data_IF_162251649975
#
_entry.id   IF_162251649975
#
_cell.length_a   1.000
_cell.length_b   1.000
_cell.length_c   1.000
_cell.angle_alpha   90.00
_cell.angle_beta   90.00
_cell.angle_gamma   90.00
#
_symmetry.space_group_name_H-M   'P 1'
#
loop_
_entity.id
_entity.type
_entity.pdbx_description
1 polymer ?
#
# COMPACT_ATOMS: atom_id res chain seq x y z
N UNK A 1 -31.20 -14.98 9.66
CA UNK A 1 -30.33 -15.17 8.77
C UNK A 1 -31.35 -16.84 8.63
N UNK A 2 -31.62 -17.01 7.76
CA UNK A 2 -32.17 -18.46 6.86
C UNK A 2 -31.03 -19.65 6.63
N UNK A 3 -31.58 -20.84 7.37
CA UNK A 3 -30.52 -21.91 7.13
C UNK A 3 -31.10 -22.52 6.37
N UNK A 4 -29.99 -22.93 5.16
CA UNK A 4 -30.32 -23.77 4.03
C UNK A 4 -30.37 -25.34 4.47
N UNK A 5 -31.62 -26.05 3.81
CA UNK A 5 -31.34 -27.65 3.82
C UNK A 5 -30.82 -27.81 2.25
N UNK A 6 -29.66 -28.44 2.99
CA UNK A 6 -29.17 -29.57 1.53
C UNK A 6 -30.09 -30.79 1.64
N UNK A 7 -30.79 -30.80 0.65
CA UNK A 7 -31.53 -32.40 -0.41
C UNK A 7 -29.82 -32.46 -1.25
N UNK A 8 -29.07 -33.87 -0.64
CA UNK A 8 -28.65 -34.53 -1.48
C UNK A 8 -28.78 -35.98 -1.93
N UNK A 9 -29.41 -36.35 -2.44
CA UNK A 9 -29.48 -36.59 -3.64
C UNK A 9 -28.22 -38.38 -3.01
N UNK A 10 -29.11 -39.25 -3.05
CA UNK A 10 -30.12 -40.20 -4.34
C UNK A 10 -28.26 -40.98 -5.32
N UNK A 11 -28.02 -41.54 -5.00
CA UNK A 11 -27.66 -42.63 -5.88
C UNK A 11 -26.76 -43.90 -5.03
N UNK A 12 -27.46 -45.01 -4.46
CA UNK A 12 -27.10 -46.58 -4.16
C UNK A 12 -28.17 -47.18 -5.45
N UNK A 13 -27.95 -47.25 -6.67
CA UNK A 13 -28.22 -48.55 -7.95
C UNK A 13 -27.28 -49.70 -7.14
N UNK A 14 -28.16 -50.43 -6.41
CA UNK A 14 -27.05 -51.89 -6.02
C UNK A 14 -27.31 -52.60 -8.03
N UNK A 15 -26.28 -52.84 -7.92
CA UNK A 15 -26.49 -53.72 -9.56
C UNK A 15 -26.39 -55.31 -9.02
N UNK A 16 -27.50 -55.79 -9.69
CA UNK A 16 -28.42 -56.77 -9.14
C UNK A 16 -27.42 -58.14 -9.98
N UNK A 17 -26.98 -59.06 -8.99
CA UNK A 17 -25.94 -59.93 -9.50
C UNK A 17 -26.98 -61.13 -9.98
N UNK A 18 -27.37 -61.17 -11.76
CA UNK A 18 -28.38 -62.27 -12.36
C UNK A 18 -27.71 -62.54 -13.45
N UNK A 19 -26.47 -62.84 -13.47
CA UNK A 19 -26.16 -64.00 -15.33
C UNK A 19 -25.13 -65.36 -14.86
N UNK A 20 -25.68 -66.04 -14.06
CA UNK A 20 -25.40 -67.25 -13.95
C UNK A 20 -25.97 -68.39 -13.82
N UNK A 21 -26.31 -68.55 -15.00
CA UNK A 21 -27.18 -69.74 -15.36
C UNK A 21 -26.95 -70.24 -17.10
N UNK A 22 -27.18 -71.48 -17.23
CA UNK A 22 -26.36 -71.68 -19.07
C UNK A 22 -25.37 -70.92 -19.69
N UNK A 23 -24.02 -72.06 -19.43
CA UNK A 23 -23.82 -73.27 -20.08
C UNK A 23 -23.35 -73.04 -21.57
N UNK A 24 -22.30 -72.62 -21.54
CA UNK A 24 -21.40 -73.50 -22.92
C UNK A 24 -20.32 -72.61 -23.16
N UNK A 25 -19.09 -72.01 -22.20
CA UNK A 25 -17.94 -71.57 -21.86
C UNK A 25 -16.66 -71.77 -21.35
N UNK A 26 -16.20 -73.33 -21.51
CA UNK A 26 -14.70 -73.84 -20.92
C UNK A 26 -13.83 -73.84 -22.11
N UNK A 27 -13.87 -73.25 -22.84
CA UNK A 27 -12.71 -73.31 -24.13
C UNK A 27 -11.88 -71.55 -23.68
N UNK A 28 -12.81 -70.82 -22.94
CA UNK A 28 -12.30 -69.32 -23.29
C UNK A 28 -11.75 -68.43 -22.02
N UNK A 29 -11.78 -69.27 -20.53
CA UNK A 29 -11.65 -68.97 -19.54
C UNK A 29 -10.33 -68.15 -19.00
N UNK A 30 -9.09 -68.11 -19.71
CA UNK A 30 -8.09 -67.86 -19.95
C UNK A 30 -7.42 -67.10 -20.67
N UNK A 31 -8.07 -65.84 -20.86
CA UNK A 31 -7.61 -64.55 -21.47
C UNK A 31 -8.54 -63.07 -20.81
N UNK A 32 -10.40 -63.75 -20.37
CA UNK A 32 -10.64 -62.33 -19.55
C UNK A 32 -9.96 -62.17 -18.46
N UNK A 33 -9.48 -60.98 -18.10
CA UNK A 33 -8.85 -60.92 -17.11
C UNK A 33 -10.28 -60.80 -15.47
N UNK A 34 -9.01 -61.83 -15.00
CA UNK A 34 -10.27 -61.71 -13.40
C UNK A 34 -10.65 -61.02 -13.12
N UNK A 35 -11.93 -61.23 -12.71
CA UNK A 35 -13.19 -60.01 -12.08
C UNK A 35 -12.45 -59.20 -10.87
N UNK A 36 -11.89 -60.51 -10.16
CA UNK A 36 -10.48 -60.20 -9.05
C UNK A 36 -9.71 -59.43 -9.56
N UNK A 37 -8.93 -58.84 -10.32
CA UNK A 37 -7.94 -58.45 -10.84
C UNK A 37 -8.34 -57.04 -10.99
N UNK A 38 -9.37 -56.94 -11.87
CA UNK A 38 -10.18 -55.65 -11.88
C UNK A 38 -10.56 -54.92 -10.55
N UNK A 39 -11.10 -55.45 -9.57
CA UNK A 39 -11.14 -54.95 -8.35
C UNK A 39 -9.62 -54.93 -6.84
N UNK A 40 -9.04 -55.51 -7.54
CA UNK A 40 -7.38 -55.35 -7.24
C UNK A 40 -6.93 -53.67 -7.83
N UNK A 41 -7.21 -53.57 -9.01
CA UNK A 41 -6.55 -52.36 -9.53
C UNK A 41 -7.44 -50.96 -9.19
N UNK A 42 -8.93 -50.91 -8.77
CA UNK A 42 -9.68 -50.31 -8.75
C UNK A 42 -9.16 -50.10 -7.32
N UNK A 43 -8.91 -51.12 -6.21
CA UNK A 43 -8.56 -50.36 -4.64
C UNK A 43 -7.29 -50.11 -5.36
N UNK A 44 -6.27 -50.45 -5.94
CA UNK A 44 -4.77 -49.50 -5.66
C UNK A 44 -5.35 -47.89 -6.43
N UNK A 45 -6.60 -47.96 -6.97
CA UNK A 45 -6.33 -45.97 -7.85
C UNK A 45 -7.43 -46.23 -7.21
N UNK A 46 -8.29 -46.69 -5.93
CA UNK A 46 -8.74 -45.26 -4.79
C UNK A 46 -7.83 -45.09 -3.49
N UNK A 47 -6.98 -45.92 -3.17
CA UNK A 47 -5.44 -46.07 -2.06
C UNK A 47 -4.68 -45.11 -3.00
N UNK A 48 -4.40 -44.34 -3.83
CA UNK A 48 -3.57 -43.66 -4.72
C UNK A 48 -4.48 -42.35 -4.74
N UNK A 49 -5.48 -42.76 -5.06
CA UNK A 49 -6.32 -40.83 -4.78
C UNK A 49 -6.75 -41.17 -3.80
N UNK A 50 -6.91 -41.73 -2.48
CA UNK A 50 -7.09 -41.17 -1.32
C UNK A 50 -5.49 -40.72 -0.36
N UNK A 51 -4.35 -40.70 -1.12
CA UNK A 51 -3.10 -40.27 -0.97
C UNK A 51 -3.09 -38.99 -1.64
N UNK A 52 -3.62 -38.72 -2.59
CA UNK A 52 -3.23 -37.62 -3.07
C UNK A 52 -4.60 -36.65 -2.64
N UNK A 53 -5.54 -36.99 -2.30
CA UNK A 53 -6.48 -36.20 -1.53
C UNK A 53 -6.04 -35.61 0.12
N UNK A 54 -5.51 -36.44 0.61
CA UNK A 54 -5.14 -36.61 1.98
C UNK A 54 -3.70 -35.30 1.58
N UNK A 55 -2.85 -35.46 0.26
CA UNK A 55 -1.77 -34.24 0.51
C UNK A 55 -2.58 -33.37 -0.02
N UNK A 56 -3.50 -32.81 -0.96
CA UNK A 56 -4.19 -31.47 -0.88
C UNK A 56 -4.85 -30.61 0.50
N UNK A 57 -5.33 -32.15 1.24
CA UNK A 57 -5.85 -31.54 2.55
C UNK A 57 -4.89 -31.09 3.33
N UNK A 58 -3.87 -31.82 3.26
CA UNK A 58 -3.00 -30.87 4.20
C UNK A 58 -2.04 -29.92 3.76
N UNK A 59 -1.82 -29.23 2.34
CA UNK A 59 -1.18 -28.39 1.75
C UNK A 59 -2.33 -26.79 2.15
N UNK A 60 -3.75 -27.66 1.74
CA UNK A 60 -4.79 -26.64 2.08
C UNK A 60 -5.05 -25.65 3.61
N UNK A 61 -4.57 -27.32 4.54
CA UNK A 61 -4.91 -26.86 5.98
C UNK A 61 -3.39 -25.87 6.13
N UNK A 62 -2.28 -26.09 6.06
CA UNK A 62 -1.30 -25.21 5.75
C UNK A 62 -1.25 -23.85 5.16
N UNK A 63 -1.99 -23.77 4.29
CA UNK A 63 -2.36 -22.77 3.41
C UNK A 63 -3.19 -21.55 3.84
N UNK A 64 -4.71 -22.26 4.83
CA UNK A 64 -5.27 -21.98 5.68
C UNK A 64 -4.65 -20.83 7.23
N UNK A 65 -3.45 -22.15 7.43
CA UNK A 65 -3.13 -21.33 8.72
C UNK A 65 -1.57 -20.33 9.00
N UNK A 66 -1.51 -20.78 7.77
CA UNK A 66 -0.64 -19.08 7.11
C UNK A 66 -1.31 -17.65 6.89
N UNK A 67 -2.65 -18.11 6.31
CA UNK A 67 -3.36 -16.79 5.82
C UNK A 67 -3.99 -16.36 6.70
N UNK A 68 -4.09 -17.40 7.90
CA UNK A 68 -4.90 -16.65 9.40
C UNK A 68 -3.37 -16.22 10.23
N UNK A 69 -2.28 -16.48 10.02
CA UNK A 69 -1.22 -15.46 10.86
C UNK A 69 -1.55 -14.36 10.29
N UNK A 70 -1.14 -14.31 8.80
CA UNK A 70 -1.09 -13.16 7.80
C UNK A 70 -2.04 -11.91 8.49
N UNK A 71 -3.60 -12.69 8.58
CA UNK A 71 -4.88 -11.92 9.10
C UNK A 71 -4.21 -11.30 10.29
N UNK A 72 -4.15 -11.88 10.94
CA UNK A 72 -3.90 -11.51 12.65
C UNK A 72 -2.99 -10.24 12.64
N UNK A 73 -1.83 -10.37 11.70
CA UNK A 73 -0.75 -9.26 11.98
C UNK A 73 -1.35 -8.15 11.13
N UNK A 74 -1.61 -8.34 10.13
CA UNK A 74 -2.78 -7.24 9.25
C UNK A 74 -3.36 -6.39 10.39
N UNK A 75 -4.80 -7.59 11.24
CA UNK A 75 -5.46 -6.45 12.35
C UNK A 75 -4.42 -5.63 13.39
N UNK A 76 -3.47 -6.68 14.08
CA UNK A 76 -2.25 -5.50 14.78
C UNK A 76 -2.03 -4.02 14.24
N UNK A 77 -1.24 -4.38 12.81
CA UNK A 77 -1.19 -3.15 12.50
C UNK A 77 -2.18 -2.03 12.09
N UNK A 78 -3.67 -2.29 11.69
CA UNK A 78 -4.63 -1.77 11.77
C UNK A 78 -4.73 -1.10 12.97
N UNK A 79 -4.89 -1.74 14.10
CA UNK A 79 -4.93 -1.10 15.16
C UNK A 79 -3.89 -0.12 15.80
N UNK A 80 -2.92 -0.60 15.25
CA UNK A 80 -1.83 0.52 15.91
C UNK A 80 -1.63 1.77 15.25
N UNK A 81 -2.10 1.76 13.57
CA UNK A 81 -2.18 2.88 12.66
C UNK A 81 -3.21 3.69 13.12
N UNK A 82 -4.57 3.19 13.22
CA UNK A 82 -5.27 3.62 14.23
C UNK A 82 -5.56 4.34 15.22
N UNK A 83 -4.78 3.84 16.09
CA UNK A 83 -4.43 4.75 17.58
C UNK A 83 -3.29 5.86 17.05
N UNK A 84 -2.72 5.86 16.34
CA UNK A 84 -1.46 6.85 15.93
C UNK A 84 -1.97 7.72 14.96
N UNK A 85 -3.24 7.42 14.53
CA UNK A 85 -4.31 9.02 13.83
C UNK A 85 -5.36 9.27 14.57
N UNK A 86 -5.45 8.21 15.74
CA UNK A 86 -6.30 9.23 17.26
C UNK A 86 -5.45 10.12 17.91
N UNK A 87 -4.30 9.62 18.23
CA UNK A 87 -2.98 10.65 18.55
C UNK A 87 -2.71 11.90 18.04
N UNK A 88 -2.37 11.82 16.72
CA UNK A 88 -2.03 12.73 15.62
C UNK A 88 -3.33 13.82 15.48
N UNK A 89 -4.75 13.11 15.84
CA UNK A 89 -5.72 13.87 15.58
C UNK A 89 -5.74 15.05 16.77
N UNK A 90 -5.41 14.14 18.40
CA UNK A 90 -5.65 14.90 19.20
C UNK A 90 -4.14 16.23 19.54
N UNK A 91 -3.28 15.86 19.12
CA UNK A 91 -2.43 16.58 18.75
C UNK A 91 -2.84 18.31 17.93
N UNK A 92 -3.21 17.60 16.63
CA UNK A 92 -3.71 18.64 15.78
C UNK A 92 -4.81 19.69 16.65
N UNK A 93 -5.95 19.10 17.16
CA UNK A 93 -6.57 19.73 18.22
C UNK A 93 -6.32 20.46 19.43
N UNK A 94 -4.96 20.58 19.93
CA UNK A 94 -4.33 21.29 21.08
C UNK A 94 -3.87 21.82 20.43
N UNK A 95 -3.09 22.09 19.41
CA UNK A 95 -2.39 23.09 18.65
C UNK A 95 -3.34 24.22 18.09
N UNK A 96 -4.27 23.64 17.16
CA UNK A 96 -5.66 24.63 16.86
C UNK A 96 -6.25 25.27 18.03
N UNK A 97 -6.65 24.52 19.35
CA UNK A 97 -6.85 25.35 20.50
C UNK A 97 -5.77 26.16 21.04
N UNK A 98 -4.84 25.86 20.80
CA UNK A 98 -3.68 26.92 21.12
C UNK A 98 -3.64 28.47 20.15
N UNK A 99 -3.51 27.96 18.83
CA UNK A 99 -3.89 29.18 18.12
C UNK A 99 -4.43 29.58 18.36
N UNK A 100 -5.80 29.40 18.29
CA UNK A 100 -6.94 30.41 18.27
C UNK A 100 -6.74 31.26 19.77
N UNK A 101 -6.32 30.70 20.41
CA UNK A 101 -5.94 31.43 21.87
C UNK A 101 -5.45 32.56 21.64
N UNK A 102 -4.11 32.09 21.02
CA UNK A 102 -2.85 33.29 20.42
C UNK A 102 -3.46 35.03 19.83
N UNK A 103 -4.91 33.65 18.09
CA UNK A 103 -5.44 34.79 17.72
C UNK A 103 -6.41 35.81 18.77
N UNK A 104 -6.84 35.06 19.95
CA UNK A 104 -7.22 36.15 20.44
C UNK A 104 -7.22 37.07 21.48
N UNK A 105 -5.74 36.79 21.82
CA UNK A 105 -4.47 37.92 22.07
C UNK A 105 -4.31 38.78 21.50
N UNK A 106 -3.86 38.55 20.24
CA UNK A 106 -3.41 39.05 19.09
C UNK A 106 -4.79 39.97 18.91
N UNK A 107 -6.20 39.94 18.42
CA UNK A 107 -6.75 40.47 18.36
C UNK A 107 -7.17 41.57 19.66
N UNK A 108 -6.74 41.12 20.47
CA UNK A 108 -7.39 42.18 21.72
C UNK A 108 -5.80 43.26 21.88
N UNK A 109 -5.00 42.89 21.26
CA UNK A 109 -3.41 44.33 21.42
C UNK A 109 -3.66 44.61 20.24
N UNK A 110 -3.99 44.12 19.20
CA UNK A 110 -3.74 44.81 17.63
C UNK A 110 -4.93 45.14 17.16
N UNK A 111 -6.29 45.02 17.74
CA UNK A 111 -7.16 44.74 16.74
C UNK A 111 -8.17 43.49 15.87
N UNK A 112 -8.71 43.44 15.51
CA UNK A 112 -9.18 42.61 14.32
C UNK A 112 -8.54 42.62 13.10
N UNK A 113 -7.54 43.59 12.97
CA UNK A 113 -7.08 43.35 11.44
C UNK A 113 -5.44 43.32 12.32
N UNK A 114 -4.98 42.83 12.85
CA UNK A 114 -3.48 41.72 13.36
C UNK A 114 -2.98 41.81 12.15
N UNK A 115 -3.95 40.37 11.67
CA UNK A 115 -3.10 39.85 10.52
C UNK A 115 -3.08 40.65 9.48
N UNK A 116 -3.42 41.97 8.70
CA UNK A 116 -3.24 43.08 8.13
C UNK A 116 -1.80 43.52 8.45
N UNK A 117 -1.57 44.31 9.82
CA UNK A 117 -0.84 44.95 10.32
C UNK A 117 0.20 44.06 10.25
N UNK A 118 0.22 42.91 10.40
CA UNK A 118 1.73 41.94 10.53
C UNK A 118 2.07 41.61 8.88
N UNK A 119 1.47 41.58 8.06
CA UNK A 119 1.06 41.67 6.35
C UNK A 119 1.48 39.85 6.16
N UNK A 120 0.50 39.12 7.47
CA UNK A 120 0.50 37.88 7.59
C UNK A 120 -0.56 37.53 6.48
N UNK A 121 0.04 36.86 5.37
CA UNK A 121 -1.10 36.39 4.12
C UNK A 121 -1.57 35.48 4.31
N UNK A 122 -3.09 35.15 4.09
CA UNK A 122 -4.31 34.62 4.97
C UNK A 122 -4.15 33.21 4.04
N UNK A 123 -4.49 31.94 4.77
CA UNK A 123 -4.48 30.41 3.94
C UNK A 123 -5.63 30.96 3.27
N UNK A 124 -6.13 32.01 2.64
CA UNK A 124 -7.15 31.57 0.88
C UNK A 124 -5.94 32.24 0.07
N UNK A 125 -5.08 32.93 0.58
CA UNK A 125 -4.39 33.55 -0.47
C UNK A 125 -2.97 32.52 -0.69
N UNK A 126 -2.70 31.61 0.10
CA UNK A 126 -1.80 30.57 -0.02
C UNK A 126 -1.91 30.12 -0.99
N UNK A 127 -3.42 29.78 -0.72
CA UNK A 127 -4.38 28.32 -1.61
C UNK A 127 -4.36 28.51 -3.03
N UNK A 128 -4.54 30.06 -3.32
CA UNK A 128 -5.13 30.38 -4.71
C UNK A 128 -4.01 31.47 -5.27
N UNK A 129 -3.05 31.82 -4.70
CA UNK A 129 -1.92 32.67 -5.09
C UNK A 129 -1.12 32.21 -5.49
N UNK A 130 -0.45 31.11 -6.16
CA UNK A 130 0.32 30.54 -6.37
C UNK A 130 1.34 30.43 -7.80
N UNK A 131 0.72 31.43 -8.50
CA UNK A 131 0.86 31.87 -9.90
C UNK A 131 1.74 32.99 -9.85
N UNK A 132 1.75 34.10 -9.30
CA UNK A 132 1.91 35.21 -9.67
C UNK A 132 3.33 35.99 -8.65
N UNK A 133 3.55 35.33 -7.17
CA UNK A 133 4.71 35.90 -6.79
C UNK A 133 6.26 35.26 -6.21
N UNK A 134 6.87 34.70 -7.23
CA UNK A 134 8.14 34.63 -7.37
C UNK A 134 8.94 35.38 -7.92
N UNK A 135 8.98 36.91 -8.33
CA UNK A 135 9.36 38.15 -8.90
C UNK A 135 10.35 39.05 -7.93
N UNK A 136 10.26 38.94 -6.91
CA UNK A 136 10.81 40.45 -6.18
C UNK A 136 11.57 40.09 -4.95
N UNK A 137 12.15 39.08 -5.17
CA UNK A 137 13.43 39.08 -3.78
C UNK A 137 14.54 38.19 -4.41
N UNK A 138 15.33 38.72 -5.27
CA UNK A 138 17.04 38.50 -5.41
C UNK A 138 17.21 39.31 -6.31
N UNK A 139 18.20 40.75 -5.53
CA UNK A 139 18.91 41.27 -5.92
C UNK A 139 20.50 40.83 -5.61
N UNK A 140 21.59 40.90 -6.36
CA UNK A 140 22.81 40.72 -6.15
C UNK A 140 23.52 39.33 -6.36
N UNK A 141 24.00 39.25 -7.44
CA UNK A 141 25.32 38.46 -7.44
C UNK A 141 25.93 37.26 -7.25
N UNK A 142 25.84 36.34 -8.04
CA UNK A 142 27.27 35.46 -8.08
C UNK A 142 26.99 34.03 -9.60
N UNK A 143 27.21 34.62 -10.87
CA UNK A 143 27.76 33.95 -11.80
C UNK A 143 27.85 32.13 -12.59
N UNK A 144 26.81 31.77 -12.97
CA UNK A 144 27.53 31.25 -14.09
C UNK A 144 26.35 30.17 -14.71
N UNK A 145 26.04 29.59 -15.71
CA UNK A 145 24.84 29.07 -16.22
C UNK A 145 25.15 27.91 -17.25
N UNK A 146 24.19 26.68 -17.26
CA UNK A 146 24.13 25.79 -18.32
C UNK A 146 22.49 25.23 -18.77
N UNK A 147 22.29 25.75 -19.49
CA UNK A 147 20.82 25.82 -20.77
C UNK A 147 21.04 24.18 -20.34
N UNK A 148 19.24 23.53 -20.79
CA UNK A 148 17.98 24.34 -22.01
C UNK A 148 17.11 23.20 -21.38
N UNK A 149 16.08 23.91 -21.94
CA UNK A 149 14.66 23.82 -22.44
C UNK A 149 14.05 22.28 -22.51
N UNK A 150 12.86 21.86 -22.38
CA UNK A 150 11.60 21.47 -22.98
C UNK A 150 10.36 21.71 -21.93
N UNK A 151 9.59 22.66 -21.91
CA UNK A 151 8.50 23.29 -22.69
C UNK A 151 7.33 22.03 -22.67
N UNK A 152 6.51 22.37 -21.79
CA UNK A 152 5.40 22.04 -21.70
C UNK A 152 4.45 22.26 -23.28
N UNK A 153 3.40 21.03 -23.12
CA UNK A 153 2.35 21.55 -23.98
C UNK A 153 1.14 21.46 -23.34
N UNK A 154 0.66 22.61 -22.98
CA UNK A 154 -1.20 22.35 -22.58
C UNK A 154 -1.90 22.17 -23.78
N UNK A 155 -2.92 21.53 -23.39
CA UNK A 155 -4.22 21.24 -24.33
C UNK A 155 -4.23 20.92 -25.27
N UNK A 156 -4.87 19.44 -25.55
CA UNK A 156 -6.00 19.30 -26.58
C UNK A 156 -6.94 18.26 -26.38
N UNK A 157 -7.98 18.74 -26.04
CA UNK A 157 -9.43 17.58 -26.03
C UNK A 157 -9.08 17.19 -27.82
N UNK A 158 -9.41 15.76 -27.63
CA UNK A 158 -9.33 14.70 -28.60
C UNK A 158 -9.91 13.72 -28.16
N UNK A 159 -10.70 12.94 -28.03
CA UNK A 159 -11.10 11.81 -28.65
C UNK A 159 -11.70 11.97 -30.19
N UNK A 160 -11.62 10.87 -30.88
CA UNK A 160 -12.22 9.28 -30.27
C UNK A 160 -10.76 8.79 -32.08
N UNK A 161 -10.46 7.61 -30.78
CA UNK A 161 -10.45 5.94 -31.05
C UNK A 161 -10.23 5.19 -30.18
N UNK A 162 -11.73 4.51 -30.72
CA UNK A 162 -11.98 3.23 -29.90
C UNK A 162 -11.00 2.16 -29.96
N UNK A 163 -10.03 1.70 -29.01
CA UNK A 163 -9.55 0.55 -28.21
C UNK A 163 -10.45 -0.11 -27.30
N UNK A 164 -10.16 -1.05 -27.99
CA UNK A 164 -11.07 -2.55 -27.12
C UNK A 164 -11.20 -2.13 -25.50
N UNK A 165 -11.89 -2.58 -24.73
CA UNK A 165 -11.54 -2.63 -23.18
C UNK A 165 -10.75 -3.44 -22.94
N UNK A 166 -9.83 -2.97 -22.70
CA UNK A 166 -8.80 -3.93 -21.86
C UNK A 166 -9.22 -4.94 -20.23
N UNK A 167 -8.85 -5.78 -20.68
CA UNK A 167 -9.53 -7.17 -19.62
C UNK A 167 -9.98 -6.46 -18.33
N UNK A 168 -10.52 -6.83 -17.40
CA UNK A 168 -10.48 -6.38 -16.03
C UNK A 168 -9.40 -6.74 -15.24
N UNK A 169 -8.52 -7.60 -15.44
CA UNK A 169 -7.03 -7.82 -15.41
C UNK A 169 -5.74 -6.59 -15.19
N UNK A 170 -6.32 -6.08 -16.53
CA UNK A 170 -4.87 -5.09 -16.93
C UNK A 170 -5.21 -3.92 -15.97
N UNK A 171 -6.71 -3.40 -16.14
CA UNK A 171 -6.79 -2.17 -15.67
C UNK A 171 -6.34 -2.34 -14.00
N UNK A 172 -6.41 -3.59 -13.93
CA UNK A 172 -5.93 -3.84 -12.17
C UNK A 172 -3.96 -3.46 -11.88
N UNK A 173 -3.72 -4.12 -13.24
CA UNK A 173 -2.22 -4.01 -13.42
C UNK A 173 -1.85 -2.98 -13.47
N UNK A 174 -2.23 -2.26 -14.16
CA UNK A 174 -1.97 -0.25 -14.66
C UNK A 174 -2.01 0.19 -13.38
N UNK A 175 -3.11 -0.13 -12.63
CA UNK A 175 -2.79 1.16 -11.52
C UNK A 175 -2.12 0.47 -10.39
N UNK A 176 -1.71 -1.02 -10.20
CA UNK A 176 -0.63 -1.33 -9.48
C UNK A 176 1.10 -0.96 -9.88
N UNK A 177 1.27 -0.67 -10.84
CA UNK A 177 2.47 0.36 -11.78
C UNK A 177 2.34 1.71 -11.20
N UNK A 178 1.28 2.48 -11.79
CA UNK A 178 1.26 3.34 -11.30
C UNK A 178 1.16 3.63 -9.86
N UNK A 179 0.76 2.82 -9.26
CA UNK A 179 1.09 3.26 -7.43
C UNK A 179 2.41 2.84 -7.03
N UNK A 180 3.10 2.54 -7.93
CA UNK A 180 4.31 1.81 -7.57
C UNK A 180 5.62 3.18 -7.92
N UNK A 181 4.89 3.56 -9.44
CA UNK A 181 5.87 4.80 -9.56
C UNK A 181 5.63 5.85 -8.32
N UNK A 182 4.52 6.15 -8.57
CA UNK A 182 4.17 7.11 -7.40
C UNK A 182 4.94 6.68 -6.07
N UNK A 183 5.29 5.75 -5.77
CA UNK A 183 5.66 5.59 -4.62
C UNK A 183 7.35 5.90 -4.25
N UNK A 184 7.79 5.28 -5.68
CA UNK A 184 9.14 5.72 -5.83
C UNK A 184 9.59 6.61 -5.99
N UNK A 185 8.76 7.55 -6.79
CA UNK A 185 8.98 9.72 -6.69
C UNK A 185 8.98 9.78 -5.11
N UNK A 186 8.01 9.52 -4.40
CA UNK A 186 7.54 10.13 -3.54
C UNK A 186 8.91 9.78 -2.70
N UNK A 187 9.06 8.26 -2.46
CA UNK A 187 10.78 8.25 -1.74
C UNK A 187 11.31 8.94 -2.30
N UNK A 188 11.99 9.41 -3.32
CA UNK A 188 13.05 9.95 -3.88
C UNK A 188 13.21 11.37 -3.53
N UNK A 189 11.92 11.75 -3.31
CA UNK A 189 11.45 13.09 -3.06
C UNK A 189 11.72 14.07 -1.58
N UNK A 190 11.53 12.30 -1.03
CA UNK A 190 11.96 12.26 0.91
C UNK A 190 13.06 12.56 1.28
N UNK A 191 13.84 11.16 0.16
CA UNK A 191 15.47 11.03 0.74
C UNK A 191 16.02 12.20 0.31
N UNK A 192 15.79 13.10 -0.58
CA UNK A 192 16.05 14.63 -1.00
C UNK A 192 15.96 15.59 -0.17
N UNK A 193 14.62 15.32 0.71
CA UNK A 193 14.34 16.27 1.49
C UNK A 193 15.40 16.04 3.01
N UNK A 194 15.67 14.81 3.53
CA UNK A 194 16.38 14.23 4.20
C UNK A 194 17.80 14.55 3.85
N UNK A 195 18.44 14.45 3.09
CA UNK A 195 19.88 14.91 2.35
C UNK A 195 20.13 16.20 2.31
N UNK A 196 19.16 17.34 2.62
CA UNK A 196 19.42 18.59 2.70
C UNK A 196 19.11 19.07 4.08
N UNK A 197 17.79 18.27 4.88
CA UNK A 197 18.32 18.94 6.46
C UNK A 197 19.65 18.78 7.42
N UNK A 198 19.85 17.16 6.98
CA UNK A 198 20.81 16.50 7.43
C UNK A 198 22.40 17.82 7.24
N UNK A 199 22.08 18.05 5.46
CA UNK A 199 23.28 19.25 4.97
C UNK A 199 23.29 20.47 6.25
N UNK A 200 21.79 20.84 6.33
CA UNK A 200 21.90 22.27 7.16
C UNK A 200 21.97 21.74 8.64
N UNK A 201 21.69 20.75 9.25
CA UNK A 201 22.32 20.05 10.45
C UNK A 201 23.68 20.14 10.85
N UNK A 202 24.32 19.75 9.71
CA UNK A 202 25.61 19.94 9.68
C UNK A 202 26.49 21.30 9.59
N UNK A 203 25.99 21.99 9.06
CA UNK A 203 26.14 23.45 8.75
C UNK A 203 26.44 24.09 10.17
N UNK A 204 24.88 24.29 10.85
CA UNK A 204 24.67 24.55 11.79
C UNK A 204 25.85 23.58 13.24
N UNK A 205 26.00 22.76 12.81
CA UNK A 205 26.76 22.04 14.13
C UNK A 205 28.24 22.80 14.04
N UNK A 206 28.49 23.00 12.28
CA UNK A 206 29.99 23.80 12.18
C UNK A 206 30.10 25.14 12.90
N UNK A 207 28.48 25.64 12.57
CA UNK A 207 28.51 27.14 13.10
C UNK A 207 28.89 27.14 14.36
N UNK A 208 28.32 26.27 15.11
CA UNK A 208 27.89 25.69 16.55
C UNK A 208 29.18 26.14 16.93
N UNK A 209 30.53 24.76 16.41
CA UNK A 209 31.79 24.86 17.30
C UNK A 209 32.90 26.19 17.12
N UNK A 210 32.59 26.92 15.33
CA UNK A 210 33.08 28.18 15.49
C UNK A 210 32.49 28.67 16.31
N UNK A 211 31.58 29.11 16.80
CA UNK A 211 30.98 29.97 18.20
C UNK A 211 31.59 29.54 19.63
N UNK A 212 31.91 28.40 19.71
CA UNK A 212 32.16 28.05 20.88
C UNK A 212 33.82 27.91 20.80
N UNK A 213 34.58 28.05 19.52
CA UNK A 213 35.92 28.24 19.52
C UNK A 213 36.15 29.54 19.66
N UNK A 214 35.39 30.96 19.29
CA UNK A 214 35.29 32.04 19.64
C UNK A 214 35.02 32.38 20.93
N UNK A 215 34.30 32.00 21.44
CA UNK A 215 33.63 32.23 23.19
C UNK A 215 35.39 31.72 24.18
N UNK A 216 35.95 30.81 23.80
CA UNK A 216 36.62 30.03 24.49
C UNK A 216 38.25 31.22 23.92
N UNK A 217 38.65 32.01 23.61
CA UNK A 217 39.54 32.79 22.95
C UNK A 217 39.29 34.11 23.56
N UNK A 218 37.55 34.43 24.16
CA UNK A 218 37.24 35.91 24.31
C UNK A 218 37.11 35.74 26.07
N UNK A 219 36.89 34.35 26.61
CA UNK A 219 36.77 34.64 28.02
C UNK A 219 38.06 34.45 28.95
N UNK A 220 39.28 34.48 28.23
CA UNK A 220 40.89 34.63 29.14
C UNK A 220 41.01 36.14 28.87
N UNK A 221 40.24 37.19 27.85
CA UNK A 221 40.79 38.32 27.83
C UNK A 221 39.63 39.11 28.56
N UNK A 222 38.91 38.98 29.30
CA UNK A 222 37.97 39.48 30.42
C UNK A 222 38.40 38.97 32.09
N UNK A 223 39.80 38.47 32.14
CA UNK A 223 40.07 38.44 33.99
C UNK A 223 41.13 39.81 33.56
#
# INVERSE_FOLDING_TARGET
MRRSQTLASKHHARPSISTLAAHDELGAIREAESPEDTLRRQLAEKDQEIRELHGRIHLLTSRVEELTKDHQAVEMILESTQKDNADRMAEIECHSKRELRLERELARFAGEQWEKMLGIPTIQELMYGTKAAHSHFSDAESASPVARAAALPAGHARQPSRTEPPAPADRKQTRIEDLRSLILAMEQRQDTRVGRLEQKIQEAEAEGQRFEELRKQIQPLAQ
#
